data_IF_198559835187
#
_entry.id   IF_198559835187
#
_cell.length_a   1.000
_cell.length_b   1.000
_cell.length_c   1.000
_cell.angle_alpha   90.00
_cell.angle_beta   90.00
_cell.angle_gamma   90.00
#
_symmetry.space_group_name_H-M   'P 1'
#
loop_
_entity.id
_entity.type
_entity.pdbx_description
1 polymer ?
#
# COMPACT_ATOMS: atom_id res chain seq x y z
N UNK A 1 18.12 15.16 -24.85
CA UNK A 1 17.54 15.60 -23.52
C UNK A 1 17.37 17.07 -23.66
N UNK A 2 16.06 17.32 -23.20
CA UNK A 2 16.00 18.90 -22.96
C UNK A 2 16.39 19.23 -21.70
N UNK A 3 16.70 20.31 -21.34
CA UNK A 3 17.57 21.26 -20.01
C UNK A 3 16.67 20.97 -19.39
N UNK A 4 15.13 21.13 -19.67
CA UNK A 4 13.84 20.87 -18.66
C UNK A 4 14.16 19.08 -18.35
N UNK A 5 14.42 18.33 -18.96
CA UNK A 5 14.07 16.91 -19.08
C UNK A 5 15.26 16.46 -17.50
N UNK A 6 16.58 17.01 -17.90
CA UNK A 6 17.55 17.10 -16.93
C UNK A 6 17.52 17.69 -15.60
N UNK A 7 16.78 18.54 -15.56
CA UNK A 7 16.24 19.44 -14.07
C UNK A 7 15.48 18.36 -13.49
N UNK A 8 14.27 18.04 -14.24
CA UNK A 8 13.01 17.59 -13.50
C UNK A 8 13.43 15.90 -13.09
N UNK A 9 14.28 15.12 -14.22
CA UNK A 9 15.01 14.23 -13.37
C UNK A 9 15.81 14.15 -12.24
N UNK A 10 16.71 15.21 -12.27
CA UNK A 10 17.91 15.64 -11.51
C UNK A 10 16.58 15.55 -9.84
N UNK A 11 15.83 16.70 -10.09
CA UNK A 11 14.69 17.01 -8.49
C UNK A 11 14.28 15.36 -8.55
N UNK A 12 13.74 14.45 -9.33
CA UNK A 12 12.70 13.24 -9.36
C UNK A 12 13.71 12.41 -8.10
N UNK A 13 15.35 12.21 -8.43
CA UNK A 13 15.91 11.90 -8.00
C UNK A 13 16.35 11.91 -6.49
N UNK A 14 16.94 13.66 -6.17
CA UNK A 14 16.76 14.20 -4.72
C UNK A 14 15.39 13.68 -4.11
N UNK A 15 13.98 13.66 -4.69
CA UNK A 15 12.95 13.54 -4.06
C UNK A 15 12.85 12.08 -3.69
N UNK A 16 13.48 11.12 -4.48
CA UNK A 16 13.29 9.57 -3.94
C UNK A 16 14.23 9.18 -2.64
N UNK A 17 15.46 10.02 -3.02
CA UNK A 17 16.36 9.71 -1.98
C UNK A 17 15.82 10.62 -0.74
N UNK A 18 15.54 11.56 -0.74
CA UNK A 18 14.84 12.06 0.88
C UNK A 18 13.52 11.55 1.24
N UNK A 19 12.93 10.90 0.61
CA UNK A 19 11.75 10.36 0.96
C UNK A 19 12.45 8.28 1.12
N UNK A 20 13.14 8.55 0.47
CA UNK A 20 13.71 7.34 0.93
C UNK A 20 13.02 5.78 0.07
N UNK A 21 12.52 6.44 -1.22
CA UNK A 21 11.81 5.67 -2.15
C UNK A 21 12.54 4.34 -2.77
N UNK A 22 12.51 3.39 -2.37
CA UNK A 22 13.25 2.27 -2.43
C UNK A 22 12.53 0.94 -3.30
N UNK A 23 12.28 0.85 -3.36
CA UNK A 23 10.81 -0.10 -4.34
C UNK A 23 11.05 -1.40 -2.91
N UNK A 24 11.33 -1.06 -2.10
CA UNK A 24 11.70 -2.35 -1.22
C UNK A 24 10.61 -2.69 0.07
N UNK A 25 9.96 -3.56 0.06
CA UNK A 25 8.91 -4.13 0.83
C UNK A 25 9.22 -4.02 2.19
N UNK A 26 8.66 -2.82 2.72
CA UNK A 26 8.76 -2.50 4.53
C UNK A 26 7.61 -2.84 5.27
N UNK A 27 8.37 -3.69 6.35
CA UNK A 27 7.40 -4.07 7.66
C UNK A 27 6.52 -2.75 8.15
N UNK A 28 5.44 -2.24 7.99
CA UNK A 28 4.59 -1.25 8.40
C UNK A 28 3.53 -1.93 9.28
N UNK A 29 3.59 -1.14 10.51
CA UNK A 29 2.17 -1.40 11.75
C UNK A 29 1.41 -0.50 11.02
N UNK A 30 1.39 0.44 10.30
CA UNK A 30 0.16 1.88 9.54
C UNK A 30 -0.88 1.04 9.63
N UNK A 31 -1.30 -0.39 9.19
CA UNK A 31 -2.41 -0.79 9.15
C UNK A 31 -3.58 -0.96 10.26
N UNK A 32 -2.47 -1.49 11.38
CA UNK A 32 -3.05 -1.13 12.78
C UNK A 32 -3.99 0.42 13.39
N UNK A 33 -2.96 1.02 12.87
CA UNK A 33 -3.13 2.71 13.31
C UNK A 33 -4.19 3.16 12.63
N UNK A 34 -4.36 2.80 11.22
CA UNK A 34 -4.77 3.87 10.34
C UNK A 34 -5.95 3.29 9.93
N UNK A 35 -6.41 1.68 10.16
CA UNK A 35 -8.21 1.78 10.35
C UNK A 35 -7.72 0.11 11.39
N UNK A 36 -8.14 0.74 12.94
CA UNK A 36 -8.07 -0.49 13.95
C UNK A 36 -9.72 -0.61 14.37
N UNK A 37 -10.45 -0.59 14.04
CA UNK A 37 -11.58 -1.03 13.57
C UNK A 37 -12.05 -2.17 12.65
N UNK A 38 -11.34 -1.99 11.47
CA UNK A 38 -11.42 -3.52 10.93
C UNK A 38 -9.79 -4.27 11.08
N UNK A 39 -9.43 -3.86 11.79
CA UNK A 39 -8.42 -5.05 12.47
C UNK A 39 -9.28 -5.20 13.94
N UNK A 40 -9.72 -4.92 14.21
CA UNK A 40 -10.45 -6.18 15.34
C UNK A 40 -11.78 -6.33 14.89
N UNK A 41 -12.25 -6.05 13.92
CA UNK A 41 -13.51 -6.93 13.31
C UNK A 41 -12.80 -8.21 12.45
N UNK A 42 -11.89 -8.25 12.03
CA UNK A 42 -11.06 -9.42 11.10
C UNK A 42 -10.78 -10.18 12.08
N UNK A 43 -10.16 -10.02 12.95
CA UNK A 43 -10.20 -11.33 14.19
C UNK A 43 -11.38 -11.64 15.25
N UNK A 44 -12.35 -10.54 15.11
CA UNK A 44 -13.48 -10.97 15.51
C UNK A 44 -14.35 -12.47 14.84
N UNK A 45 -14.15 -12.07 13.46
CA UNK A 45 -14.52 -12.85 12.29
C UNK A 45 -13.76 -14.05 12.49
N UNK A 46 -12.33 -14.06 12.55
CA UNK A 46 -11.81 -15.27 12.58
C UNK A 46 -11.66 -16.03 13.85
N UNK A 47 -12.34 -15.32 14.70
CA UNK A 47 -12.41 -16.29 16.33
C UNK A 47 -13.66 -16.80 15.59
N UNK A 48 -14.68 -16.39 15.08
CA UNK A 48 -15.74 -17.14 15.35
C UNK A 48 -16.44 -17.98 13.99
N UNK A 49 -15.08 -17.94 13.18
CA UNK A 49 -15.45 -19.07 12.18
C UNK A 49 -14.34 -20.30 13.26
N UNK A 50 -13.45 -20.31 13.52
CA UNK A 50 -12.76 -21.05 14.20
C UNK A 50 -13.57 -22.16 15.69
N UNK A 51 -14.40 -21.08 16.01
CA UNK A 51 -15.52 -22.05 17.18
C UNK A 51 -16.60 -22.82 16.48
N UNK A 52 -16.75 -22.15 14.80
CA UNK A 52 -17.63 -22.99 14.44
C UNK A 52 -17.35 -24.63 13.87
N UNK A 53 -15.80 -23.88 12.91
CA UNK A 53 -15.05 -25.31 12.60
C UNK A 53 -14.97 -26.28 14.18
N UNK A 54 -14.25 -25.65 14.99
CA UNK A 54 -13.91 -26.49 15.90
C UNK A 54 -15.15 -27.30 16.83
N UNK A 55 -16.50 -27.52 17.08
CA UNK A 55 -17.80 -27.86 16.96
C UNK A 55 -18.25 -28.37 15.88
N UNK A 56 -17.49 -28.76 14.57
CA UNK A 56 -17.84 -29.58 13.05
C UNK A 56 -16.81 -30.59 13.19
N UNK A 57 -17.40 -31.96 13.43
CA UNK A 57 -16.51 -33.37 12.95
C UNK A 57 -15.78 -33.12 11.76
N UNK A 58 -16.85 -32.43 10.94
CA UNK A 58 -15.99 -32.57 9.43
C UNK A 58 -15.40 -31.76 9.11
N UNK A 59 -15.10 -30.28 9.58
CA UNK A 59 -13.95 -29.09 9.52
C UNK A 59 -12.75 -29.29 10.76
N UNK A 60 -13.41 -29.91 11.41
CA UNK A 60 -12.07 -29.99 12.71
C UNK A 60 -10.83 -30.42 12.33
N UNK A 61 -10.64 -31.07 11.18
CA UNK A 61 -9.23 -31.83 10.65
C UNK A 61 -8.83 -30.49 9.29
N UNK A 62 -9.60 -29.40 9.09
CA UNK A 62 -9.14 -28.22 8.52
C UNK A 62 -8.53 -26.97 9.29
N UNK A 63 -8.67 -26.86 10.77
CA UNK A 63 -8.59 -25.96 11.17
C UNK A 63 -7.31 -25.43 11.19
N UNK A 64 -6.17 -26.68 10.55
CA UNK A 64 -4.99 -25.73 10.76
C UNK A 64 -4.76 -24.65 9.25
N UNK A 65 -5.17 -25.17 8.40
CA UNK A 65 -5.77 -24.45 6.87
C UNK A 65 -6.12 -22.95 7.60
N UNK A 66 -6.93 -22.70 8.13
CA UNK A 66 -7.79 -21.48 8.01
C UNK A 66 -6.22 -20.81 8.63
N UNK A 67 -5.54 -21.72 9.91
CA UNK A 67 -4.92 -20.34 10.76
C UNK A 67 -3.46 -20.25 9.89
N UNK A 68 -3.52 -21.19 8.66
CA UNK A 68 -1.98 -21.09 7.79
C UNK A 68 -2.59 -19.90 7.29
N UNK A 69 -3.53 -19.91 6.02
CA UNK A 69 -4.12 -18.77 5.54
C UNK A 69 -4.66 -17.88 6.07
N UNK A 70 -4.92 -17.56 7.32
CA UNK A 70 -4.63 -16.25 8.16
C UNK A 70 -3.62 -15.67 8.64
N UNK A 71 -2.88 -16.33 9.11
CA UNK A 71 -1.33 -15.92 9.36
C UNK A 71 -0.96 -15.48 7.44
N UNK A 72 -0.88 -16.25 6.52
CA UNK A 72 -0.16 -15.69 5.21
C UNK A 72 -0.79 -14.23 4.90
N UNK A 73 -2.41 -14.07 4.73
CA UNK A 73 -2.84 -13.23 4.41
C UNK A 73 -2.85 -12.13 5.19
N UNK A 74 -2.87 -12.24 6.56
CA UNK A 74 -2.66 -11.10 7.63
C UNK A 74 -0.99 -10.85 7.32
N UNK A 75 -0.08 -11.32 6.90
CA UNK A 75 1.74 -10.96 6.93
C UNK A 75 1.52 -9.84 5.79
N UNK A 76 0.83 -10.23 4.32
CA UNK A 76 0.56 -9.33 3.20
C UNK A 76 0.22 -7.65 4.01
N UNK A 77 -0.81 -7.97 4.82
CA UNK A 77 -0.86 -6.59 4.79
C UNK A 77 0.11 -5.86 5.77
N UNK A 78 1.17 -5.86 6.52
CA UNK A 78 2.06 -5.55 6.84
C UNK A 78 3.20 -5.42 6.21
N UNK A 79 3.45 -5.35 4.96
CA UNK A 79 4.00 -4.74 3.96
C UNK A 79 3.61 -3.52 2.90
N UNK A 80 4.35 -2.85 3.41
CA UNK A 80 3.87 -1.13 2.78
C UNK A 80 5.25 -1.70 1.69
N UNK A 81 4.76 -0.93 0.16
CA UNK A 81 6.34 -0.85 -0.87
C UNK A 81 5.80 0.81 -1.27
N UNK A 82 7.05 1.43 -1.06
CA UNK A 82 6.89 3.02 -1.54
C UNK A 82 7.94 3.35 -2.88
N UNK A 83 7.07 2.57 -3.81
CA UNK A 83 7.89 2.71 -5.19
C UNK A 83 8.68 4.43 -5.98
N UNK A 84 9.72 3.93 -6.81
CA UNK A 84 10.41 4.71 -6.97
C UNK A 84 9.76 5.51 -8.21
N UNK A 85 9.71 7.31 -7.93
CA UNK A 85 8.86 8.02 -9.21
C UNK A 85 10.46 8.06 -10.42
N UNK A 86 9.42 7.94 -11.78
CA UNK A 86 10.27 7.77 -13.19
C UNK A 86 9.96 9.64 -13.70
N UNK A 87 11.09 9.84 -14.21
CA UNK A 87 10.58 11.32 -15.40
C UNK A 87 9.58 10.89 -16.42
N UNK A 88 10.15 8.85 -16.73
CA UNK A 88 8.56 8.49 -17.75
C UNK A 88 7.50 8.12 -17.74
N UNK A 89 7.68 8.35 -15.84
CA UNK A 89 5.96 8.75 -15.71
C UNK A 89 4.93 9.56 -15.82
N UNK A 90 5.75 10.75 -15.96
CA UNK A 90 4.91 12.14 -16.01
C UNK A 90 4.35 12.41 -17.45
N UNK A 91 3.39 12.42 -17.86
CA UNK A 91 2.58 12.26 -18.97
C UNK A 91 2.92 13.71 -19.59
N UNK A 92 2.68 14.00 -20.97
CA UNK A 92 2.71 15.71 -21.43
C UNK A 92 1.69 16.34 -21.19
N UNK A 93 -0.22 16.01 -20.44
CA UNK A 93 -0.54 16.20 -19.92
C UNK A 93 -0.49 16.87 -18.84
N UNK A 94 -0.08 16.31 -17.99
CA UNK A 94 0.33 16.52 -16.42
C UNK A 94 1.50 17.91 -16.52
N UNK A 95 2.46 17.80 -17.77
CA UNK A 95 3.35 18.98 -18.12
C UNK A 95 2.35 20.46 -18.10
N UNK A 96 1.34 20.35 -19.08
CA UNK A 96 0.51 20.97 -19.73
C UNK A 96 -0.23 21.86 -18.34
N UNK A 97 -0.70 21.22 -17.96
CA UNK A 97 -1.80 21.47 -16.25
C UNK A 97 -1.18 22.17 -15.19
N UNK A 98 0.06 21.75 -15.45
CA UNK A 98 1.35 22.11 -14.65
C UNK A 98 1.26 23.55 -14.84
N UNK A 99 1.75 23.75 -16.50
CA UNK A 99 2.18 25.29 -16.61
C UNK A 99 1.16 25.68 -17.06
N UNK A 100 0.02 25.62 -17.14
CA UNK A 100 -1.20 26.60 -17.48
C UNK A 100 -1.44 27.00 -16.23
N UNK A 101 -0.54 26.06 -14.72
CA UNK A 101 -1.66 26.79 -13.78
C UNK A 101 -2.80 25.94 -12.82
N UNK A 102 -3.57 24.85 -13.86
CA UNK A 102 -4.75 24.67 -14.17
C UNK A 102 -4.56 23.57 -12.34
N UNK A 103 -3.56 23.54 -11.50
CA UNK A 103 -3.54 22.75 -10.41
C UNK A 103 -3.55 23.93 -9.28
N UNK A 104 -3.32 25.14 -9.49
CA UNK A 104 -3.62 26.26 -8.18
C UNK A 104 -5.06 26.89 -8.78
N UNK A 105 -5.88 26.31 -9.78
CA UNK A 105 -6.99 27.09 -9.99
C UNK A 105 -7.76 26.17 -9.31
N UNK A 106 -8.29 26.33 -7.89
CA UNK A 106 -9.42 25.26 -7.15
C UNK A 106 -10.44 26.67 -7.14
N UNK A 107 -11.66 25.42 -8.34
CA UNK A 107 -12.83 26.56 -8.07
C UNK A 107 -13.25 25.86 -7.13
N UNK A 108 -13.44 26.91 -6.06
CA UNK A 108 -14.28 27.28 -4.79
C UNK A 108 -15.78 27.11 -5.40
#
# INVERSE_FOLDING_TARGET
MTEIQRLLSETIDDLNVREKRDNRPRFSISFIRKHPGLFIAMYAAWFATLAVMLQSETLVGSVWLLVVLFIAFNGFFFFDIAPRYHYNDIDVLDLRVCYNGEWYNTRF
#
